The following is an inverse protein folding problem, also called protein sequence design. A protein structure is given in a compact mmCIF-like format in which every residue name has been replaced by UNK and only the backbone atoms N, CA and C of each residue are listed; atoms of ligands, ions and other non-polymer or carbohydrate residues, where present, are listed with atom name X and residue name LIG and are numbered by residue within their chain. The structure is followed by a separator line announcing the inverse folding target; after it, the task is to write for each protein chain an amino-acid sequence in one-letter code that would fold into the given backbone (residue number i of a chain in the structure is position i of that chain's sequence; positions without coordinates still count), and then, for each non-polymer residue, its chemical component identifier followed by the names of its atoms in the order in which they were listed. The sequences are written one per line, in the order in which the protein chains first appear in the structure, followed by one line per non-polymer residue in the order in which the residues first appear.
data_IF_546899397946
#
_entry.id   IF_546899397946
#
_cell.length_a   1.000
_cell.length_b   1.000
_cell.length_c   1.000
_cell.angle_alpha   90.00
_cell.angle_beta   90.00
_cell.angle_gamma   90.00
#
_symmetry.space_group_name_H-M   'P 1'
#
loop_
_entity.id
_entity.type
_entity.pdbx_description
1 polymer ?
#
# COMPACT_ATOMS: atom_id res chain seq x y z
N UNK A 1 20.32 -3.28 7.98
CA UNK A 1 20.01 -5.02 7.88
C UNK A 1 19.52 -4.77 5.94
N UNK A 2 20.05 -5.98 5.63
CA UNK A 2 20.09 -6.50 4.31
C UNK A 2 18.82 -6.55 3.55
N UNK A 3 18.06 -7.19 4.64
CA UNK A 3 16.58 -7.81 3.88
C UNK A 3 15.73 -6.96 3.80
N UNK A 4 15.89 -5.28 4.21
CA UNK A 4 14.99 -4.44 4.14
C UNK A 4 15.04 -3.53 2.51
N UNK A 5 15.65 -4.48 1.54
CA UNK A 5 16.07 -4.02 0.30
C UNK A 5 15.61 -4.68 -0.43
N UNK A 6 15.40 -4.53 -2.20
CA UNK A 6 15.74 -5.38 -3.04
C UNK A 6 15.89 -4.02 -4.36
N UNK A 7 15.70 -4.95 -5.55
CA UNK A 7 15.79 -4.83 -7.25
C UNK A 7 14.88 -3.87 -7.93
N UNK A 8 14.94 -2.82 -8.19
CA UNK A 8 13.87 -2.43 -8.88
C UNK A 8 13.94 -2.24 -10.03
N UNK A 9 13.38 -3.11 -10.95
CA UNK A 9 13.00 -3.53 -12.39
C UNK A 9 11.56 -2.90 -12.89
N UNK A 10 12.05 -2.46 -14.31
CA UNK A 10 11.21 -1.58 -14.88
C UNK A 10 10.04 -2.41 -15.77
N UNK A 11 8.82 -2.91 -16.01
CA UNK A 11 7.95 -3.16 -16.58
C UNK A 11 7.32 -2.52 -17.49
N UNK A 12 7.76 -2.42 -18.45
CA UNK A 12 7.27 -1.69 -19.59
C UNK A 12 5.74 -2.73 -19.97
N UNK A 13 4.84 -1.75 -19.69
CA UNK A 13 2.71 -2.02 -19.83
C UNK A 13 2.46 -2.29 -21.50
N UNK A 14 3.91 -2.36 -22.33
CA UNK A 14 3.22 -2.95 -23.96
C UNK A 14 2.15 -1.85 -24.40
N UNK A 15 2.10 -0.55 -23.91
CA UNK A 15 1.52 0.34 -24.56
C UNK A 15 2.16 1.94 -24.39
N UNK A 16 2.65 2.17 -25.78
CA UNK A 16 3.38 3.46 -25.39
C UNK A 16 4.47 3.79 -25.57
N UNK A 17 5.42 4.58 -25.63
CA UNK A 17 6.74 4.48 -25.92
C UNK A 17 7.57 3.83 -24.75
N UNK A 18 8.23 2.91 -24.90
CA UNK A 18 9.40 2.44 -23.87
C UNK A 18 9.70 3.93 -23.28
N UNK A 19 10.31 4.90 -23.34
CA UNK A 19 11.07 5.64 -22.86
C UNK A 19 10.24 6.57 -21.93
N UNK A 20 9.09 6.53 -21.92
CA UNK A 20 7.95 7.08 -20.64
C UNK A 20 8.07 6.15 -19.84
N UNK A 21 8.42 7.01 -18.40
CA UNK A 21 8.20 6.39 -17.45
C UNK A 21 6.96 6.26 -16.81
N UNK A 22 5.93 7.69 -17.44
CA UNK A 22 4.16 6.31 -17.40
C UNK A 22 3.73 5.68 -17.70
N UNK A 23 4.18 4.75 -18.57
CA UNK A 23 4.08 3.72 -19.28
C UNK A 23 4.74 2.45 -18.96
N UNK A 24 5.89 2.67 -17.90
CA UNK A 24 6.30 1.21 -17.35
C UNK A 24 5.52 1.01 -15.71
N UNK A 25 6.12 0.30 -15.39
CA UNK A 25 5.47 -0.24 -13.77
C UNK A 25 6.84 -0.86 -13.16
N UNK A 26 7.11 0.24 -12.34
CA UNK A 26 8.42 -0.54 -11.03
C UNK A 26 8.14 -1.67 -10.44
N UNK A 27 8.84 -2.74 -10.28
CA UNK A 27 8.34 -4.27 -9.74
C UNK A 27 9.39 -4.04 -8.68
N UNK A 28 9.39 -3.91 -7.52
CA UNK A 28 10.55 -4.52 -6.38
C UNK A 28 10.56 -5.68 -6.34
N UNK A 29 11.77 -6.17 -6.75
CA UNK A 29 12.15 -7.90 -6.34
C UNK A 29 12.62 -7.43 -5.04
N UNK A 30 12.26 -8.20 -4.26
CA UNK A 30 12.71 -8.67 -2.67
C UNK A 30 13.60 -9.51 -2.67
N UNK A 31 14.78 -9.61 -1.68
CA UNK A 31 15.52 -10.60 -1.29
C UNK A 31 14.80 -11.81 -1.20
N UNK A 32 15.20 -13.02 -0.99
CA UNK A 32 14.42 -14.09 -0.63
C UNK A 32 14.42 -14.16 0.67
N UNK A 33 15.21 -13.72 1.66
CA UNK A 33 15.39 -13.80 3.39
C UNK A 33 13.82 -12.57 3.49
N UNK A 34 13.57 -11.75 2.73
CA UNK A 34 12.21 -10.63 3.18
C UNK A 34 11.08 -11.47 2.33
N UNK A 35 11.04 -12.41 2.23
CA UNK A 35 9.81 -12.97 1.75
C UNK A 35 9.30 -13.92 3.11
N UNK A 36 9.64 -14.29 3.83
CA UNK A 36 9.45 -15.36 4.66
C UNK A 36 8.66 -14.09 5.72
N UNK A 37 9.77 -13.55 5.79
CA UNK A 37 9.42 -12.43 6.54
C UNK A 37 8.18 -11.61 6.75
N UNK A 38 7.93 -10.76 5.59
CA UNK A 38 6.66 -10.64 5.60
C UNK A 38 5.78 -11.44 5.64
N UNK A 39 5.84 -12.85 5.51
CA UNK A 39 4.98 -13.78 5.24
C UNK A 39 4.43 -14.13 6.93
N UNK A 40 5.70 -14.08 7.73
CA UNK A 40 5.44 -13.92 9.16
C UNK A 40 4.40 -12.49 9.45
N UNK A 41 5.22 -11.31 9.00
CA UNK A 41 4.63 -10.37 9.50
C UNK A 41 3.43 -10.33 9.27
N UNK A 42 2.91 -10.81 7.89
CA UNK A 42 1.67 -10.92 7.61
C UNK A 42 0.34 -11.74 8.45
N UNK A 43 0.95 -13.16 8.55
CA UNK A 43 0.38 -13.72 9.75
C UNK A 43 0.00 -13.45 10.84
N UNK A 44 0.92 -12.51 11.45
CA UNK A 44 0.17 -11.49 12.63
C UNK A 44 -0.58 -10.61 12.54
N UNK A 45 -0.24 -9.92 11.26
CA UNK A 45 -1.80 -9.06 10.80
C UNK A 45 -2.87 -9.17 10.47
N UNK A 46 -3.02 -10.65 9.96
CA UNK A 46 -4.43 -11.23 9.69
C UNK A 46 -5.58 -11.33 10.20
N UNK A 47 -5.55 -11.28 11.57
CA UNK A 47 -6.87 -10.98 12.05
C UNK A 47 -7.06 -9.60 12.54
N UNK A 48 -6.35 -8.54 12.74
CA UNK A 48 -6.51 -6.95 12.60
C UNK A 48 -6.99 -6.62 11.22
N UNK A 49 -6.41 -7.38 9.94
CA UNK A 49 -6.85 -6.94 8.72
C UNK A 49 -8.16 -7.43 8.55
N UNK A 50 -8.61 -8.69 8.74
CA UNK A 50 -9.98 -9.08 8.66
C UNK A 50 -10.80 -8.67 9.32
N UNK A 51 -11.05 -8.00 10.68
CA UNK A 51 -11.81 -7.20 11.52
C UNK A 51 -12.32 -5.44 10.01
N UNK A 52 -10.92 -5.37 9.93
CA UNK A 52 -11.26 -3.92 9.79
C UNK A 52 -11.54 -4.15 8.09
N UNK A 53 -11.80 -5.08 7.45
CA UNK A 53 -11.96 -5.51 5.84
C UNK A 53 -13.94 -5.46 6.02
N UNK A 54 -14.12 -5.13 5.35
CA UNK A 54 -15.36 -4.42 4.59
C UNK A 54 -15.61 -6.10 3.78
N UNK A 55 -17.28 -6.33 4.32
CA UNK A 55 -17.25 -7.96 4.04
C UNK A 55 -17.40 -7.52 2.28
N UNK A 56 -17.92 -6.80 1.46
CA UNK A 56 -17.40 -6.21 0.13
C UNK A 56 -16.38 -6.21 -0.77
N UNK A 57 -15.08 -6.66 0.24
CA UNK A 57 -14.05 -6.47 -0.48
C UNK A 57 -13.49 -8.13 -0.59
N UNK A 58 -13.36 -7.80 -2.72
CA UNK A 58 -13.17 -9.38 -2.96
C UNK A 58 -11.45 -9.29 -3.19
N UNK A 59 -10.76 -8.06 -3.51
CA UNK A 59 -9.14 -8.27 -3.77
C UNK A 59 -8.91 -8.35 -2.82
N UNK A 60 -7.74 -9.29 -2.93
CA UNK A 60 -6.42 -9.19 -1.77
C UNK A 60 -6.92 -9.80 -0.66
N UNK A 61 -8.21 -10.63 -0.34
CA UNK A 61 -8.82 -10.92 0.54
C UNK A 61 -8.39 -12.84 0.02
N UNK A 62 -8.85 -13.29 1.34
CA UNK A 62 -8.38 -14.73 1.71
C UNK A 62 -9.98 -15.20 2.00
N UNK A 63 -10.46 -16.20 0.26
CA UNK A 63 -11.49 -16.78 0.04
C UNK A 63 -12.48 -15.73 -1.16
N UNK A 64 -11.69 -14.75 -1.37
CA UNK A 64 -12.26 -13.13 -2.11
C UNK A 64 -11.99 -14.22 -3.70
N UNK A 65 -12.63 -12.80 -4.64
CA UNK A 65 -12.12 -13.34 -6.09
C UNK A 65 -12.50 -12.33 -7.17
N UNK A 66 -12.24 -12.16 -7.73
CA UNK A 66 -12.93 -11.14 -9.05
C UNK A 66 -14.05 -11.77 -9.63
N UNK A 67 -14.32 -13.04 -9.89
CA UNK A 67 -15.50 -13.60 -9.80
C UNK A 67 -16.85 -13.36 -9.19
N UNK A 68 -16.46 -13.41 -7.69
CA UNK A 68 -17.70 -12.47 -6.53
C UNK A 68 -18.16 -11.37 -7.36
N UNK A 69 -17.34 -10.69 -7.51
CA UNK A 69 -17.44 -9.16 -7.74
C UNK A 69 -17.79 -8.62 -8.93
N UNK A 70 -17.86 -9.47 -10.20
CA UNK A 70 -18.37 -9.55 -11.12
C UNK A 70 -20.12 -10.14 -11.04
N UNK A 71 -20.17 -11.22 -10.26
CA UNK A 71 -21.39 -12.11 -10.01
C UNK A 71 -22.21 -11.28 -8.99
N UNK A 72 -21.98 -10.66 -8.27
CA UNK A 72 -22.51 -9.48 -7.42
C UNK A 72 -23.08 -8.65 -8.29
N UNK A 73 -22.40 -7.77 -8.74
CA UNK A 73 -22.62 -6.00 -10.11
C UNK A 73 -23.70 -7.22 -10.90
N UNK A 74 -23.57 -8.31 -11.90
CA UNK A 74 -24.31 -9.03 -12.61
C UNK A 74 -26.00 -9.54 -11.88
N UNK A 75 -25.54 -9.65 -10.97
CA UNK A 75 -27.16 -10.05 -9.68
C UNK A 75 -27.93 -9.27 -9.42
N UNK A 76 -27.50 -7.53 -9.19
CA UNK A 76 -27.35 -6.35 -8.70
C UNK A 76 -28.38 -5.70 -10.11
N UNK A 77 -27.96 -5.84 -11.03
CA UNK A 77 -28.58 -5.61 -12.67
C UNK A 77 -29.55 -6.33 -12.62
N UNK A 78 -29.74 -7.78 -12.65
CA UNK A 78 -31.00 -8.59 -13.16
C UNK A 78 -31.83 -8.61 -11.85
N UNK A 79 -31.93 -8.07 -10.68
CA UNK A 79 -32.49 -8.06 -9.91
C UNK A 79 -33.39 -6.70 -10.10
N UNK A 80 -32.26 -5.75 -10.49
CA UNK A 80 -33.14 -4.30 -11.20
C UNK A 80 -34.18 -4.22 -12.17
N UNK A 81 -33.70 -5.44 -13.37
CA UNK A 81 -34.26 -5.45 -14.41
C UNK A 81 -35.81 -6.28 -13.79
N UNK A 82 -35.59 -7.15 -13.05
CA UNK A 82 -36.92 -7.89 -12.86
C UNK A 82 -37.73 -7.22 -11.82
N UNK A 83 -37.48 -6.34 -11.06
CA UNK A 83 -38.33 -5.17 -10.85
C UNK A 83 -38.67 -3.77 -11.11
N UNK A 84 -38.03 -3.59 -12.43
CA UNK A 84 -38.55 -2.80 -13.18
C UNK A 84 -38.10 -1.28 -12.28
N UNK A 85 -36.76 -1.36 -11.94
CA UNK A 85 -35.91 -0.20 -11.54
C UNK A 85 -35.19 0.30 -12.12
N UNK A 86 -35.00 1.90 -12.31
CA UNK A 86 -33.87 2.11 -12.67
C UNK A 86 -32.63 1.79 -11.78
N UNK A 87 -31.51 1.71 -12.68
CA UNK A 87 -30.20 1.44 -11.75
C UNK A 87 -28.82 2.30 -12.52
N UNK A 88 -28.21 2.37 -11.99
CA UNK A 88 -26.63 3.11 -12.31
C UNK A 88 -25.25 2.33 -11.83
N UNK A 89 -24.26 1.75 -12.24
CA UNK A 89 -23.19 1.40 -12.20
C UNK A 89 -21.66 2.48 -12.31
N UNK A 90 -21.74 2.92 -11.20
CA UNK A 90 -20.25 3.52 -10.81
C UNK A 90 -19.13 2.62 -10.78
N UNK A 91 -17.98 2.89 -11.90
CA UNK A 91 -16.39 2.43 -11.95
C UNK A 91 -15.83 3.46 -11.84
N UNK A 92 -15.27 2.88 -10.28
CA UNK A 92 -14.12 3.80 -9.81
C UNK A 92 -12.18 3.19 -9.77
N UNK A 93 -11.74 3.87 -10.82
CA UNK A 93 -10.05 3.49 -10.67
C UNK A 93 -9.75 4.41 -10.03
N UNK A 94 -8.29 3.85 -9.20
CA UNK A 94 -7.73 4.73 -8.49
C UNK A 94 -6.06 4.45 -9.24
N UNK A 95 -6.01 5.56 -9.89
CA UNK A 95 -4.84 5.75 -10.35
C UNK A 95 -3.52 5.42 -9.72
N UNK A 96 -2.34 4.95 -9.56
CA UNK A 96 -1.15 5.10 -8.79
C UNK A 96 -1.50 4.55 -7.07
N UNK A 97 -2.07 4.12 -6.63
CA UNK A 97 -2.91 4.12 -5.10
C UNK A 97 -1.89 4.08 -4.25
N UNK A 98 -0.73 3.03 -4.84
CA UNK A 98 0.05 2.74 -3.78
C UNK A 98 1.51 4.03 -3.64
N UNK A 99 1.54 5.35 -4.61
CA UNK A 99 2.13 6.10 -4.65
C UNK A 99 1.73 6.74 -3.86
N UNK A 100 0.61 7.59 -3.85
CA UNK A 100 -0.17 8.56 -3.13
C UNK A 100 -0.82 7.89 -1.63
N UNK A 101 -0.26 6.75 -1.25
CA UNK A 101 -0.32 6.75 0.19
C UNK A 101 0.38 6.77 1.45
N UNK A 102 -0.37 7.68 2.25
CA UNK A 102 -0.28 8.12 3.40
C UNK A 102 0.33 6.97 4.51
N UNK A 103 1.45 6.30 4.69
CA UNK A 103 1.63 5.43 5.23
C UNK A 103 1.40 5.59 7.14
N UNK A 104 1.79 6.49 7.35
CA UNK A 104 2.52 7.29 8.50
C UNK A 104 0.91 6.74 9.33
N UNK A 105 -0.01 7.12 9.10
CA UNK A 105 -1.68 6.83 9.28
C UNK A 105 -1.54 5.01 9.82
N UNK A 106 -1.35 4.03 8.89
CA UNK A 106 -1.18 2.83 8.72
C UNK A 106 -0.22 2.50 10.10
N UNK A 107 1.03 2.70 9.93
CA UNK A 107 2.10 2.23 10.32
C UNK A 107 2.55 3.59 11.58
N UNK A 108 2.32 4.36 11.73
CA UNK A 108 2.90 5.53 12.52
C UNK A 108 4.27 6.17 11.76
N UNK A 109 5.12 7.47 12.53
CA UNK A 109 6.34 7.82 11.80
C UNK A 109 6.96 6.73 11.89
N UNK A 110 8.23 6.79 10.72
CA UNK A 110 9.37 6.64 10.51
C UNK A 110 10.04 5.84 11.90
N UNK A 111 10.75 4.92 12.55
CA UNK A 111 11.41 4.60 13.32
C UNK A 111 12.97 5.58 13.08
N UNK A 112 13.22 6.17 13.97
CA UNK A 112 14.38 6.73 14.18
C UNK A 112 14.49 8.21 13.48
N UNK A 113 13.31 8.71 12.78
CA UNK A 113 12.95 10.07 11.96
C UNK A 113 13.61 11.22 13.06
N UNK A 114 14.73 11.78 12.83
CA UNK A 114 15.54 13.19 13.14
C UNK A 114 14.20 14.26 13.36
N UNK A 115 13.80 14.59 12.00
CA UNK A 115 12.75 15.26 12.03
C UNK A 115 11.26 15.27 12.90
N UNK A 116 10.83 16.31 13.04
CA UNK A 116 9.60 16.53 13.34
C UNK A 116 8.85 16.54 12.76
N UNK A 117 7.19 15.14 13.15
CA UNK A 117 6.50 14.63 12.74
C UNK A 117 6.13 15.94 11.57
N UNK A 118 5.58 16.95 11.50
CA UNK A 118 5.01 17.98 10.98
C UNK A 118 6.27 18.07 9.48
N UNK A 119 7.46 19.07 9.32
CA UNK A 119 8.51 18.94 9.06
C UNK A 119 8.82 17.14 8.11
N UNK A 120 8.66 16.14 8.62
CA UNK A 120 8.81 15.06 7.60
C UNK A 120 7.62 14.82 6.85
N UNK A 121 6.04 15.01 7.34
CA UNK A 121 4.96 14.95 6.17
C UNK A 121 5.05 16.02 5.25
N UNK A 122 5.83 16.86 5.55
CA UNK A 122 5.46 18.03 4.48
C UNK A 122 7.00 18.14 3.51
N UNK A 123 7.76 17.19 4.20
CA UNK A 123 8.45 16.26 3.08
C UNK A 123 8.06 15.62 1.73
N UNK A 124 6.94 14.81 2.53
CA UNK A 124 6.35 13.90 1.60
C UNK A 124 5.52 14.91 0.30
N UNK A 125 5.23 16.28 0.46
CA UNK A 125 4.70 17.60 -0.67
C UNK A 125 3.19 17.55 -0.16
N UNK A 126 3.07 17.32 1.30
CA UNK A 126 1.94 17.83 1.93
C UNK A 126 1.73 19.19 2.52
N UNK A 127 0.47 20.01 1.77
CA UNK A 127 0.62 21.28 2.68
C UNK A 127 0.54 20.99 4.31
N UNK A 128 1.34 22.60 4.44
CA UNK A 128 1.58 22.81 5.91
C UNK A 128 0.16 22.86 6.89
N UNK A 129 -0.76 23.10 6.34
CA UNK A 129 -2.00 22.88 7.33
C UNK A 129 -2.67 21.20 7.53
N UNK A 130 -2.44 20.67 6.41
CA UNK A 130 -2.85 18.98 5.85
C UNK A 130 -1.80 18.35 6.90
N UNK A 131 -0.38 18.45 6.94
CA UNK A 131 0.69 18.24 7.37
C UNK A 131 0.65 18.28 9.59
N UNK A 132 0.51 19.27 9.69
CA UNK A 132 0.01 19.85 10.94
C UNK A 132 -1.14 18.87 11.51
N UNK A 133 -2.39 19.10 11.03
CA UNK A 133 -3.54 17.96 11.13
C UNK A 133 -3.33 16.53 11.11
N UNK A 134 -2.37 16.29 9.94
CA UNK A 134 -2.28 14.71 10.44
C UNK A 134 -1.42 13.83 11.33
N UNK A 135 -0.19 15.37 11.63
CA UNK A 135 0.65 15.10 12.88
C UNK A 135 0.04 15.03 14.12
N UNK A 136 -1.18 16.14 14.37
CA UNK A 136 -2.25 15.92 15.18
C UNK A 136 -2.52 14.32 15.50
N UNK A 137 -3.33 14.30 14.39
CA UNK A 137 -4.32 12.87 14.63
C UNK A 137 -3.52 11.29 15.09
N UNK A 138 -2.02 11.77 14.34
CA UNK A 138 -0.99 10.64 14.53
C UNK A 138 -0.82 10.34 15.44
N UNK A 139 -0.35 11.56 16.50
CA UNK A 139 0.19 11.79 17.76
C UNK A 139 -1.16 11.33 19.22
N UNK A 140 -2.50 11.97 18.15
CA UNK A 140 -3.68 11.59 19.18
C UNK A 140 -4.14 10.18 19.38
N UNK A 141 -4.21 9.61 18.59
CA UNK A 141 -4.88 8.74 18.22
C UNK A 141 -3.94 7.21 17.86
N UNK A 142 -2.72 7.48 17.84
CA UNK A 142 -1.60 6.30 17.07
C UNK A 142 -1.81 5.78 15.90
N UNK A 143 -1.20 4.86 15.40
CA UNK A 143 -1.35 4.10 14.39
C UNK A 143 -2.80 2.91 14.26
N UNK A 144 -3.20 2.90 12.96
CA UNK A 144 -3.94 2.43 12.95
C UNK A 144 -3.99 0.75 13.38
N UNK A 145 -2.49 0.11 13.01
CA UNK A 145 -2.29 -1.06 13.56
C UNK A 145 -2.50 -1.18 15.26
N UNK A 146 -2.10 0.13 15.59
CA UNK A 146 -2.25 0.37 17.39
C UNK A 146 -3.47 0.18 17.79
N UNK A 147 -4.43 1.07 16.74
CA UNK A 147 -6.05 1.24 17.32
C UNK A 147 -6.71 -0.16 17.02
N UNK A 148 -6.40 -1.31 16.15
CA UNK A 148 -6.71 -2.22 16.08
C UNK A 148 -6.01 -3.44 16.77
N UNK A 149 -5.28 -3.05 17.69
CA UNK A 149 -4.87 -3.82 19.11
C UNK A 149 -3.82 -4.98 18.23
N UNK A 150 -3.09 -4.81 17.52
CA UNK A 150 -2.23 -5.30 16.74
C UNK A 150 -1.09 -5.66 18.11
N UNK A 151 -0.29 -6.72 17.99
CA UNK A 151 0.88 -7.36 18.82
C UNK A 151 1.86 -5.66 18.80
N UNK A 152 1.94 -4.64 19.77
CA UNK A 152 3.37 -3.67 19.79
C UNK A 152 4.57 -3.99 18.91
N UNK A 153 5.11 -5.54 18.79
CA UNK A 153 6.20 -5.78 18.45
C UNK A 153 5.82 -6.14 17.08
N UNK A 154 5.03 -6.56 16.96
CA UNK A 154 4.66 -6.90 15.28
C UNK A 154 4.64 -5.50 14.72
N UNK A 155 4.27 -4.40 15.25
CA UNK A 155 3.53 -3.16 14.50
C UNK A 155 4.75 -2.69 14.74
N UNK A 156 5.94 -2.35 15.41
CA UNK A 156 7.28 -1.98 15.55
C UNK A 156 7.95 -2.83 14.00
N UNK A 157 7.83 -4.00 14.07
CA UNK A 157 8.48 -4.72 12.93
C UNK A 157 8.04 -4.39 11.39
N UNK A 158 7.13 -3.78 11.53
CA UNK A 158 6.11 -3.55 10.09
C UNK A 158 6.84 -2.60 10.03
N UNK A 159 6.96 -1.25 11.24
CA UNK A 159 7.08 0.12 11.23
C UNK A 159 8.64 0.14 10.63
N UNK A 160 9.29 -0.45 11.09
CA UNK A 160 11.09 -1.15 10.86
C UNK A 160 11.25 -1.45 9.60
N UNK A 161 10.41 -2.45 8.57
CA UNK A 161 10.22 -2.71 7.48
C UNK A 161 10.63 -1.57 6.37
N UNK A 162 8.94 -1.08 6.95
CA UNK A 162 8.72 0.51 6.09
C UNK A 162 9.63 1.92 6.46
N UNK A 163 10.64 2.01 7.42
CA UNK A 163 11.26 2.88 7.66
C UNK A 163 12.53 2.43 6.75
N UNK A 164 13.01 3.31 6.39
CA UNK A 164 14.52 3.72 5.51
C UNK A 164 14.61 2.15 4.84
N UNK A 165 13.35 1.59 3.83
CA UNK A 165 14.03 0.86 2.75
C UNK A 165 14.38 1.25 1.79
N UNK A 166 15.44 0.49 1.31
CA UNK A 166 16.48 0.98 0.22
C UNK A 166 15.91 0.19 -0.96
N UNK A 167 16.25 0.46 -2.38
CA UNK A 167 16.33 -0.22 -3.65
C UNK A 167 17.47 0.03 -4.29
N UNK A 168 18.28 -0.75 -4.86
CA UNK A 168 18.68 -0.61 -6.38
C UNK A 168 18.03 -0.76 -8.05
N UNK A 169 18.30 0.13 -8.79
CA UNK A 169 17.70 -0.05 -9.93
C UNK A 169 18.87 -0.71 -10.53
N UNK A 170 18.42 -1.28 -11.55
CA UNK A 170 18.79 -2.52 -12.06
C UNK A 170 19.38 -2.97 -13.67
N UNK A 171 18.55 -1.83 -14.20
CA UNK A 171 18.51 -1.51 -15.53
C UNK A 171 19.79 -0.57 -16.66
N UNK A 172 20.67 -0.41 -15.32
CA UNK A 172 22.01 -0.03 -16.07
C UNK A 172 22.94 -1.13 -15.93
N UNK A 173 23.69 -0.84 -17.02
CA UNK A 173 24.88 -1.66 -16.55
C UNK A 173 26.28 -0.98 -16.18
N UNK A 174 26.46 -1.78 -14.93
CA UNK A 174 27.09 -1.67 -13.81
C UNK A 174 28.63 -1.87 -14.21
N UNK A 175 28.96 -0.73 -14.95
CA UNK A 175 30.18 -0.44 -15.81
C UNK A 175 30.33 1.38 -15.94
N UNK A 176 30.24 1.63 -14.77
CA UNK A 176 31.18 3.20 -14.41
C UNK A 176 32.45 2.87 -13.90
N UNK A 177 33.28 2.56 -14.32
CA UNK A 177 34.72 2.66 -13.89
C UNK A 177 35.69 3.59 -14.87
N UNK A 178 35.33 4.89 -14.44
CA UNK A 178 36.17 5.98 -14.95
C UNK A 178 36.83 6.79 -13.77
#
# INVERSE_FOLDING_TARGET
MQWRGGRLVDLWKSKGSPLDCAMSRGLLISDHMSKPFSALLKDGLEDAYSKLLPQKQFGCTAGGGTYFANHLTRSFIDYCKLQNLSMFVLFLDLEKAFDYTIREFLIGLPQGCLLEPESYLQSLGLDDDVAKELAREVRHFGSLLEQLGVDPKVAALVNSLHSNSWFRYSDLPTDCSS
#
